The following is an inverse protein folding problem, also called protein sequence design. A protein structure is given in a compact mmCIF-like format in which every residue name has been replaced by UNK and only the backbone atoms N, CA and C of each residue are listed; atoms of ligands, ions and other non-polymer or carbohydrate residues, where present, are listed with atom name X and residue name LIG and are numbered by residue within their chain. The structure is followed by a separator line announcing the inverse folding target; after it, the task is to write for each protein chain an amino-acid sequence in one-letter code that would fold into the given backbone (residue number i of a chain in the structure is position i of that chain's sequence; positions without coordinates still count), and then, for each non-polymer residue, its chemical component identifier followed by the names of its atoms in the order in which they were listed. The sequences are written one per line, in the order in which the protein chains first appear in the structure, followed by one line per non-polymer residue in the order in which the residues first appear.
data_IF_825297347975
#
_entry.id   IF_825297347975
#
_cell.length_a   1.000
_cell.length_b   1.000
_cell.length_c   1.000
_cell.angle_alpha   90.00
_cell.angle_beta   90.00
_cell.angle_gamma   90.00
#
_symmetry.space_group_name_H-M   'P 1'
#
loop_
_entity.id
_entity.type
_entity.pdbx_description
1 polymer ?
#
# COMPACT_ATOMS: atom_id res chain seq x y z
N UNK A 1 6.93 -4.31 -6.80
CA UNK A 1 6.31 -3.67 -6.06
C UNK A 1 6.97 -3.28 -4.80
N UNK A 2 6.89 -2.55 -3.60
CA UNK A 2 7.81 -2.26 -3.12
C UNK A 2 7.93 -2.57 -1.77
N UNK A 3 7.74 -4.08 -1.64
CA UNK A 3 6.95 -5.21 -0.11
C UNK A 3 8.37 -5.22 0.02
N UNK A 4 8.92 -5.23 -0.30
CA UNK A 4 10.72 -5.50 0.49
C UNK A 4 11.21 -4.19 1.00
N UNK A 5 10.89 -2.59 0.89
CA UNK A 5 11.01 -1.46 0.96
C UNK A 5 9.83 -1.34 2.33
N UNK A 6 8.63 -1.82 2.48
CA UNK A 6 7.73 -1.77 3.37
C UNK A 6 8.01 -1.94 4.51
N UNK A 7 8.80 -3.59 4.21
CA UNK A 7 9.17 -5.01 5.06
C UNK A 7 10.48 -3.73 6.16
N UNK A 8 11.08 -2.91 5.10
CA UNK A 8 12.70 -2.29 5.96
C UNK A 8 11.76 -1.16 6.74
N UNK A 9 10.45 -0.58 6.68
CA UNK A 9 10.05 0.62 6.98
C UNK A 9 9.21 0.12 8.16
N UNK A 10 8.79 -0.76 8.20
CA UNK A 10 8.38 -1.70 9.69
C UNK A 10 9.24 -2.23 10.23
N UNK A 11 10.67 -2.43 10.21
CA UNK A 11 11.44 -3.64 11.07
C UNK A 11 11.06 -5.08 10.18
N UNK A 12 10.17 -5.45 9.65
CA UNK A 12 9.45 -6.89 9.52
C UNK A 12 10.32 -7.35 8.58
N UNK A 13 10.68 -8.89 8.60
CA UNK A 13 11.50 -9.63 7.96
C UNK A 13 10.80 -10.33 7.49
N UNK A 14 11.24 -11.00 5.94
CA UNK A 14 10.60 -11.81 5.03
C UNK A 14 10.22 -13.06 5.90
N UNK A 15 10.56 -13.86 6.76
CA UNK A 15 9.83 -15.08 7.28
C UNK A 15 9.31 -14.41 8.19
N UNK A 16 9.17 -13.32 9.37
CA UNK A 16 8.13 -13.16 10.12
C UNK A 16 6.91 -13.00 8.96
N UNK A 17 6.92 -12.09 7.42
CA UNK A 17 5.84 -11.80 7.27
C UNK A 17 5.66 -13.16 6.84
N UNK A 18 6.16 -13.85 6.19
CA UNK A 18 5.60 -15.46 5.66
C UNK A 18 4.84 -16.27 6.92
N UNK A 19 5.18 -16.42 8.21
CA UNK A 19 4.18 -16.48 9.23
C UNK A 19 2.98 -15.93 9.32
N UNK A 20 2.98 -14.92 9.29
CA UNK A 20 1.93 -14.09 9.42
C UNK A 20 0.99 -14.18 8.80
N UNK A 21 1.67 -14.63 7.28
CA UNK A 21 0.86 -14.85 6.04
C UNK A 21 0.07 -16.16 5.99
N UNK A 22 0.72 -17.09 6.70
CA UNK A 22 0.53 -18.51 6.87
C UNK A 22 1.03 -19.55 5.97
N UNK A 23 2.56 -18.87 5.30
CA UNK A 23 2.97 -19.14 4.21
C UNK A 23 4.93 -20.28 4.59
N UNK A 24 5.44 -20.65 3.46
CA UNK A 24 6.50 -21.02 3.71
C UNK A 24 6.84 -19.95 3.44
N UNK A 25 9.13 -19.94 3.94
CA UNK A 25 9.37 -18.55 3.55
C UNK A 25 9.85 -18.42 2.24
N UNK A 26 9.76 -20.09 1.49
CA UNK A 26 10.33 -20.31 0.20
C UNK A 26 9.01 -19.54 -0.71
N UNK A 27 7.89 -19.90 -0.58
CA UNK A 27 6.89 -19.42 -0.93
C UNK A 27 7.13 -17.51 -1.15
N UNK A 28 6.69 -17.10 -0.06
CA UNK A 28 7.14 -16.13 -0.11
C UNK A 28 8.11 -15.52 -0.16
N UNK A 29 9.37 -15.79 -0.32
CA UNK A 29 10.23 -15.35 -1.56
C UNK A 29 10.09 -15.63 -2.87
N UNK A 30 9.37 -16.49 -3.49
CA UNK A 30 9.07 -16.20 -4.83
C UNK A 30 7.58 -15.57 -5.10
N UNK A 31 6.90 -15.23 -3.92
CA UNK A 31 5.95 -14.14 -4.47
C UNK A 31 6.24 -12.82 -4.37
N UNK A 32 7.72 -12.59 -3.92
CA UNK A 32 8.00 -11.18 -3.60
C UNK A 32 9.21 -11.12 -4.59
N UNK A 33 9.32 -12.33 -5.39
CA UNK A 33 10.02 -12.14 -6.62
C UNK A 33 9.27 -12.28 -8.30
N UNK A 34 8.30 -12.46 -8.41
CA UNK A 34 7.05 -12.78 -8.90
C UNK A 34 6.85 -11.52 -9.68
N UNK A 35 6.84 -11.82 -11.19
CA UNK A 35 6.43 -10.22 -12.08
C UNK A 35 4.81 -10.34 -11.90
N UNK A 36 3.87 -11.39 -11.32
CA UNK A 36 2.32 -11.28 -10.63
C UNK A 36 2.19 -12.23 -9.74
N UNK A 37 1.15 -11.85 -9.01
CA UNK A 37 0.87 -12.05 -7.96
C UNK A 37 -1.02 -12.34 -7.71
N UNK A 38 -1.17 -13.51 -7.50
CA UNK A 38 -2.39 -13.30 -7.10
C UNK A 38 -3.52 -12.02 -6.25
N UNK A 39 -4.45 -11.36 -6.54
CA UNK A 39 -5.07 -10.84 -5.40
C UNK A 39 -5.47 -11.06 -4.02
N UNK A 40 -6.18 -12.02 -4.03
CA UNK A 40 -6.10 -12.71 -2.43
C UNK A 40 -4.68 -12.81 -1.50
N UNK A 41 -3.30 -13.39 -2.53
CA UNK A 41 -2.01 -12.70 -2.10
C UNK A 41 -2.00 -11.93 -1.70
N UNK A 42 -1.96 -10.83 -2.08
CA UNK A 42 -1.47 -9.52 -1.87
C UNK A 42 -2.48 -8.60 -1.00
N UNK A 43 -3.79 -9.47 -0.70
CA UNK A 43 -4.82 -8.47 0.33
C UNK A 43 -4.00 -9.33 1.42
N UNK A 44 -3.54 -10.75 1.36
CA UNK A 44 -3.33 -11.21 2.73
C UNK A 44 -1.75 -10.22 3.05
N UNK A 45 -1.16 -10.23 2.24
CA UNK A 45 0.32 -9.22 2.75
C UNK A 45 0.06 -7.86 3.18
N UNK A 46 -1.28 -6.95 2.06
CA UNK A 46 -1.39 -5.80 2.93
C UNK A 46 -2.15 -6.10 4.50
N UNK A 47 -3.38 -6.91 4.49
CA UNK A 47 -3.62 -7.02 5.76
C UNK A 47 -2.48 -7.19 7.09
N UNK A 48 -1.76 -8.44 6.87
CA UNK A 48 -0.43 -8.88 7.39
C UNK A 48 0.62 -7.53 7.84
N UNK A 49 0.64 -6.74 6.61
CA UNK A 49 1.34 -5.59 7.15
C UNK A 49 0.49 -4.20 7.84
N UNK A 50 -0.67 -4.43 7.67
CA UNK A 50 -1.70 -3.58 8.32
C UNK A 50 -1.20 -2.31 7.31
N UNK A 51 -1.50 -2.42 6.34
CA UNK A 51 -1.37 -1.37 5.15
C UNK A 51 -2.71 -1.65 4.11
N UNK A 52 -3.13 -0.36 3.67
CA UNK A 52 -3.86 -0.40 2.71
C UNK A 52 -2.89 -1.02 1.20
N UNK A 53 -3.78 -1.70 0.68
CA UNK A 53 -3.91 -2.54 -0.34
C UNK A 53 -2.60 -1.57 -1.51
N UNK A 54 -2.63 -0.23 -2.00
CA UNK A 54 -2.36 0.44 -2.75
C UNK A 54 -0.64 0.44 -2.34
N UNK A 55 -0.74 0.61 -1.20
CA UNK A 55 0.75 0.86 -0.32
C UNK A 55 1.50 -0.38 -0.85
N UNK A 56 1.46 -1.48 -1.17
CA UNK A 56 2.22 -2.23 -1.97
C UNK A 56 2.78 -2.41 -3.09
N UNK A 57 2.42 -1.05 -3.52
CA UNK A 57 3.02 -0.37 -5.13
C UNK A 57 3.05 0.80 -5.10
N UNK A 58 3.27 1.83 -4.24
CA UNK A 58 3.34 3.23 -4.01
C UNK A 58 3.45 4.00 -2.14
N UNK A 59 4.19 4.27 -2.08
CA UNK A 59 4.27 5.56 -0.69
C UNK A 59 3.44 6.32 -0.65
N UNK A 60 3.00 6.81 0.67
CA UNK A 60 2.51 7.81 1.10
C UNK A 60 2.76 9.01 0.11
N UNK A 61 4.37 9.35 0.26
CA UNK A 61 4.95 10.62 0.17
C UNK A 61 4.85 10.74 -1.75
N UNK A 62 4.80 9.59 -2.30
CA UNK A 62 4.75 9.33 -3.98
C UNK A 62 3.40 9.91 -3.99
N UNK A 63 2.05 9.53 -3.40
CA UNK A 63 0.69 9.59 -3.79
C UNK A 63 0.10 11.14 -3.29
N UNK A 64 0.69 11.61 -2.18
CA UNK A 64 0.70 12.75 -1.56
C UNK A 64 0.70 14.04 -2.61
N UNK A 65 1.91 13.56 -3.42
CA UNK A 65 2.58 14.60 -4.16
C UNK A 65 1.71 14.85 -5.32
N UNK A 66 0.81 14.10 -5.53
CA UNK A 66 -0.02 14.10 -6.79
C UNK A 66 -1.35 14.92 -6.15
N UNK A 67 -1.90 15.67 -5.23
CA UNK A 67 -2.35 16.52 -5.06
C UNK A 67 -2.19 18.06 -5.80
N UNK A 68 -1.73 17.86 -7.25
CA UNK A 68 -1.94 18.74 -8.18
C UNK A 68 -3.49 18.58 -8.79
N UNK A 69 -4.24 18.08 -8.51
CA UNK A 69 -5.67 18.25 -8.76
C UNK A 69 -5.93 19.40 -7.87
N UNK A 70 -5.36 20.25 -6.94
CA UNK A 70 -6.23 21.21 -6.40
C UNK A 70 -6.44 22.16 -7.05
N UNK A 71 -6.02 22.85 -8.41
CA UNK A 71 -7.02 23.62 -9.07
C UNK A 71 -8.08 23.48 -10.27
N UNK A 72 -8.89 23.99 -9.87
CA UNK A 72 -10.01 24.07 -10.73
C UNK A 72 -9.22 24.51 -11.76
N UNK A 73 -9.81 23.63 -12.93
CA UNK A 73 -9.79 23.54 -14.31
C UNK A 73 -10.69 24.43 -15.17
N UNK A 74 -11.58 25.00 -14.46
CA UNK A 74 -12.32 26.72 -14.86
C UNK A 74 -11.83 27.77 -14.59
N UNK A 75 -11.78 27.79 -12.86
CA UNK A 75 -11.20 29.06 -12.27
C UNK A 75 -9.47 29.41 -11.79
N UNK A 76 -8.80 28.03 -11.86
CA UNK A 76 -7.12 28.18 -11.16
C UNK A 76 -7.20 28.01 -9.80
N UNK A 77 -8.40 27.84 -9.50
CA UNK A 77 -8.79 28.05 -7.66
C UNK A 77 -8.45 26.84 -6.97
N UNK A 78 -7.80 26.83 -5.47
CA UNK A 78 -7.76 25.52 -4.39
C UNK A 78 -8.83 24.87 -4.28
N UNK A 79 -9.41 23.45 -4.68
CA UNK A 79 -10.65 22.67 -4.66
C UNK A 79 -10.06 22.22 -3.25
N UNK A 80 -11.26 23.07 -2.11
CA UNK A 80 -10.94 22.98 -0.61
C UNK A 80 -12.38 21.78 -0.34
N UNK A 81 -12.06 20.27 -0.30
CA UNK A 81 -13.22 19.65 -0.13
C UNK A 81 -13.01 19.52 1.53
N UNK A 82 -14.23 20.06 1.70
CA UNK A 82 -14.88 20.04 3.36
C UNK A 82 -15.84 18.83 3.14
N UNK A 83 -15.15 18.12 3.87
CA UNK A 83 -15.90 16.35 4.56
C UNK A 83 -15.98 16.67 5.68
N UNK A 84 -17.67 16.93 5.54
CA UNK A 84 -18.69 16.66 6.81
C UNK A 84 -19.00 14.86 7.28
N UNK A 85 -18.28 14.54 8.00
CA UNK A 85 -18.80 13.30 8.61
C UNK A 85 -20.00 13.11 9.69
N UNK A 86 -20.90 12.70 9.18
CA UNK A 86 -22.22 12.65 10.35
C UNK A 86 -22.49 11.33 10.85
N UNK A 87 -21.60 11.45 12.27
CA UNK A 87 -21.58 9.58 12.92
C UNK A 87 -23.40 9.25 13.49
N UNK A 88 -23.77 9.41 12.39
CA UNK A 88 -25.55 8.30 12.79
C UNK A 88 -25.43 7.15 13.62
#
# INVERSE_FOLDING_TARGET
MRIKELLKEKGCTQQELADMVGVSYQSMKQTLNAPSVTTSTLEKIATALNVPMWQLFASTDEVAKETKGETCPYCGQPITIKTTIERG
#
